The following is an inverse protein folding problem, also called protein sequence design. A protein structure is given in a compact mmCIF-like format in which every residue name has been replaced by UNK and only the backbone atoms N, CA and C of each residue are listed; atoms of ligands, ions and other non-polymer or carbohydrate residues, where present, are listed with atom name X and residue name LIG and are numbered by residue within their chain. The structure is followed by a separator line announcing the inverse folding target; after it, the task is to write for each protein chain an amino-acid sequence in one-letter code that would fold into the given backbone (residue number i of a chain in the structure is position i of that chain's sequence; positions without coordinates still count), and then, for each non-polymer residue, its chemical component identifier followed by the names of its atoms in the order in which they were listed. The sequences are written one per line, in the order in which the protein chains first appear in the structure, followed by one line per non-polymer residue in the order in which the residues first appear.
data_IF_700761947378
#
_entry.id   IF_700761947378
#
_cell.length_a   1.000
_cell.length_b   1.000
_cell.length_c   1.000
_cell.angle_alpha   90.00
_cell.angle_beta   90.00
_cell.angle_gamma   90.00
#
_symmetry.space_group_name_H-M   'P 1'
#
loop_
_entity.id
_entity.type
_entity.pdbx_description
1 polymer ?
#
# COMPACT_ATOMS: atom_id res chain seq x y z
N UNK A 1 23.01 6.18 14.37
CA UNK A 1 21.09 6.30 14.34
C UNK A 1 20.00 5.78 13.02
N UNK A 2 20.36 4.38 12.89
CA UNK A 2 19.73 3.71 11.84
C UNK A 2 18.63 2.98 12.19
N UNK A 3 17.68 3.08 13.19
CA UNK A 3 16.65 2.14 13.87
C UNK A 3 15.14 2.34 13.43
N UNK A 4 15.14 3.09 12.81
CA UNK A 4 13.53 3.63 12.46
C UNK A 4 12.39 3.20 11.49
N UNK A 5 13.57 2.95 10.39
CA UNK A 5 12.84 2.88 8.81
C UNK A 5 12.31 1.43 9.06
N UNK A 6 13.29 0.50 9.21
CA UNK A 6 13.23 -1.19 9.48
C UNK A 6 12.48 -1.43 10.25
N UNK A 7 12.10 -0.97 11.34
CA UNK A 7 10.74 -1.48 12.37
C UNK A 7 9.38 -1.62 12.12
N UNK A 8 9.20 -0.13 11.34
CA UNK A 8 7.75 0.31 10.94
C UNK A 8 7.47 -0.81 9.40
N UNK A 9 8.81 -1.01 8.66
CA UNK A 9 8.59 -2.09 7.89
C UNK A 9 7.66 -3.36 8.16
N UNK A 10 8.65 -3.66 9.56
CA UNK A 10 8.47 -5.00 9.68
C UNK A 10 6.57 -5.30 10.05
N UNK A 11 6.32 -4.61 10.41
CA UNK A 11 4.61 -4.69 10.95
C UNK A 11 3.75 -4.51 9.93
N UNK A 12 4.24 -3.86 8.72
CA UNK A 12 3.72 -4.07 7.61
C UNK A 12 3.49 -5.07 6.87
N UNK A 13 4.95 -5.56 6.85
CA UNK A 13 5.28 -6.72 6.30
C UNK A 13 4.49 -8.02 6.78
N UNK A 14 4.46 -7.88 8.23
CA UNK A 14 3.64 -9.27 8.84
C UNK A 14 2.14 -8.63 8.72
N UNK A 15 1.56 -7.95 8.70
CA UNK A 15 0.45 -7.38 8.29
C UNK A 15 -0.18 -8.39 7.22
N UNK A 16 1.01 -7.59 6.29
CA UNK A 16 0.75 -7.93 4.46
C UNK A 16 0.58 -9.64 4.46
N UNK A 17 1.56 -9.95 5.55
CA UNK A 17 1.30 -11.92 5.50
C UNK A 17 0.28 -12.58 6.02
N UNK A 18 -0.65 -11.75 6.91
CA UNK A 18 -1.83 -12.32 7.76
C UNK A 18 -2.47 -12.40 6.24
N UNK A 19 -2.46 -11.97 4.79
CA UNK A 19 -3.39 -12.07 3.36
C UNK A 19 -3.11 -12.48 2.85
N UNK A 20 -1.94 -12.57 2.63
CA UNK A 20 -0.74 -12.95 1.40
C UNK A 20 0.29 -13.83 1.41
N UNK A 21 0.22 -14.94 1.13
CA UNK A 21 1.88 -15.62 1.46
C UNK A 21 2.64 -15.68 0.40
N UNK A 22 4.20 -14.92 0.84
CA UNK A 22 5.13 -14.42 -0.01
C UNK A 22 6.41 -14.65 0.64
N UNK A 23 7.07 -14.63 0.01
CA UNK A 23 8.80 -15.14 0.83
C UNK A 23 9.68 -13.78 0.86
N UNK A 24 9.21 -12.77 0.40
CA UNK A 24 9.29 -11.02 0.84
C UNK A 24 10.07 -10.41 -0.16
N UNK A 25 10.56 -11.00 -0.74
CA UNK A 25 11.64 -10.37 -2.13
C UNK A 25 10.64 -10.08 -3.27
N UNK A 26 9.62 -9.97 -3.22
CA UNK A 26 8.90 -9.83 -4.11
C UNK A 26 7.47 -8.39 -3.94
N UNK A 27 8.32 -7.74 -2.60
CA UNK A 27 6.99 -7.15 -2.05
C UNK A 27 7.89 -5.32 -2.79
N UNK A 28 7.00 -4.42 -2.92
CA UNK A 28 7.01 -2.72 -3.06
C UNK A 28 6.78 -2.55 -2.00
N UNK A 29 7.90 -1.92 -1.88
CA UNK A 29 7.65 -0.79 -0.57
C UNK A 29 7.74 0.74 -1.13
N UNK A 30 6.94 1.70 -1.48
CA UNK A 30 6.73 3.24 -1.74
C UNK A 30 6.32 4.21 -0.25
N UNK A 31 7.16 5.35 -0.59
CA UNK A 31 6.34 6.49 0.65
C UNK A 31 6.02 7.40 -0.48
N UNK A 32 4.87 8.10 0.42
CA UNK A 32 4.66 9.52 -0.47
C UNK A 32 4.35 10.57 0.45
N UNK A 33 4.51 11.74 0.73
CA UNK A 33 4.31 12.58 0.67
C UNK A 33 3.20 12.97 0.32
N UNK A 34 1.43 13.11 1.28
CA UNK A 34 0.26 13.32 1.24
C UNK A 34 -0.31 14.20 2.33
N UNK A 35 -0.41 15.78 2.10
CA UNK A 35 -0.73 16.31 3.05
C UNK A 35 -2.27 16.92 2.80
N UNK A 36 -2.64 16.82 4.06
CA UNK A 36 -3.84 17.10 5.03
C UNK A 36 -4.59 15.87 4.69
N UNK A 37 -3.68 14.49 4.66
CA UNK A 37 -4.93 12.98 4.49
C UNK A 37 -4.78 13.12 5.84
N UNK A 38 -6.05 12.41 6.16
CA UNK A 38 -6.66 11.82 7.64
C UNK A 38 -6.84 10.57 7.06
N UNK A 39 -6.89 10.07 7.90
CA UNK A 39 -7.41 7.93 8.44
C UNK A 39 -8.51 7.74 7.77
N UNK A 40 -9.79 8.36 8.00
CA UNK A 40 -10.33 8.62 7.35
C UNK A 40 -10.78 8.95 5.84
N UNK A 41 -9.92 9.85 5.53
CA UNK A 41 -10.15 10.52 3.80
C UNK A 41 -9.21 9.48 3.02
N UNK A 42 -8.91 8.85 3.91
CA UNK A 42 -7.62 7.89 2.94
C UNK A 42 -8.66 6.47 2.76
N UNK A 43 -9.77 6.53 3.97
CA UNK A 43 -10.93 5.20 3.93
C UNK A 43 -11.61 5.53 2.00
N UNK A 44 -12.19 6.66 2.43
CA UNK A 44 -13.17 7.01 1.39
C UNK A 44 -12.61 6.83 0.31
N UNK A 45 -11.31 7.47 -0.05
CA UNK A 45 -10.68 7.43 -1.05
C UNK A 45 -10.17 5.93 -1.46
N UNK A 46 -10.42 4.49 -0.51
CA UNK A 46 -10.04 3.22 -1.01
C UNK A 46 -11.74 2.80 -1.13
N UNK A 47 -12.73 3.16 -0.79
CA UNK A 47 -14.07 2.80 -0.82
C UNK A 47 -14.47 2.67 -2.80
N UNK A 48 -14.33 1.57 -3.08
CA UNK A 48 -14.86 1.13 -4.57
C UNK A 48 -13.55 1.13 -5.24
N UNK A 49 -12.08 0.69 -5.03
CA UNK A 49 -11.52 0.39 -5.39
C UNK A 49 -11.11 -1.29 -5.51
N UNK A 50 -11.34 -1.90 -4.71
CA UNK A 50 -11.28 -2.89 -4.31
C UNK A 50 -12.39 -3.67 -3.17
N UNK A 51 -11.36 -4.86 -2.71
CA UNK A 51 -12.12 -5.10 -1.34
C UNK A 51 -11.17 -4.78 0.31
N UNK A 52 -11.87 -3.79 1.17
CA UNK A 52 -10.75 -3.33 2.48
C UNK A 52 -10.76 -4.78 3.11
N UNK A 53 -9.54 -5.55 3.17
CA UNK A 53 -9.21 -6.45 4.25
C UNK A 53 -9.17 -6.47 6.02
N UNK A 54 -8.62 -5.39 6.29
CA UNK A 54 -8.35 -4.78 7.65
C UNK A 54 -8.48 -3.14 7.58
N UNK A 55 -9.02 -3.01 9.21
CA UNK A 55 -9.10 -1.42 9.44
C UNK A 55 -8.18 -0.93 10.46
N UNK A 56 -6.89 -0.57 11.11
CA UNK A 56 -6.69 -0.69 11.86
C UNK A 56 -6.48 0.38 12.71
N UNK A 57 -7.13 1.38 13.76
CA UNK A 57 -7.48 2.67 13.98
C UNK A 57 -6.50 2.69 14.69
N UNK A 58 -5.79 1.93 15.15
CA UNK A 58 -4.53 2.44 16.43
C UNK A 58 -3.66 2.47 15.89
N UNK A 59 -3.45 1.50 14.97
CA UNK A 59 -1.37 1.26 13.99
C UNK A 59 -1.98 2.62 12.63
N UNK A 60 -2.97 3.13 12.82
CA UNK A 60 -3.74 3.73 11.05
C UNK A 60 -3.25 2.95 9.95
N UNK A 61 -3.43 1.81 9.67
CA UNK A 61 -3.17 0.54 8.60
C UNK A 61 -4.67 0.45 8.16
N UNK A 62 -4.65 0.26 6.75
CA UNK A 62 -5.39 -0.11 5.92
C UNK A 62 -4.42 -1.37 5.22
N UNK A 63 -5.08 -2.40 5.07
CA UNK A 63 -5.00 -3.67 3.85
C UNK A 63 -6.02 -3.76 3.19
N UNK A 64 -5.83 -3.74 2.03
CA UNK A 64 -6.76 -4.08 0.71
C UNK A 64 -6.70 -4.70 0.01
N UNK A 65 -7.30 -5.36 -1.19
CA UNK A 65 -7.17 -6.32 -2.26
C UNK A 65 -7.69 -6.06 -3.08
N UNK A 66 -6.94 -5.34 -4.18
CA UNK A 66 -7.27 -4.35 -5.35
C UNK A 66 -6.78 -5.42 -6.52
N UNK A 67 -7.92 -5.40 -7.73
CA UNK A 67 -7.55 -5.70 -8.56
C UNK A 67 -7.01 -5.16 -9.75
N UNK A 68 -5.78 -5.70 -10.10
CA UNK A 68 -4.73 -4.55 -11.51
C UNK A 68 -4.28 -5.68 -12.22
N UNK A 69 -2.93 -5.08 -12.63
CA UNK A 69 -2.45 -6.05 -13.76
C UNK A 69 -2.95 -6.03 -15.39
N UNK A 70 -2.86 -6.99 -16.40
CA UNK A 70 -3.48 -6.64 -17.37
C UNK A 70 -4.85 -7.14 -17.44
N UNK A 71 -5.85 -6.43 -17.80
CA UNK A 71 -7.00 -6.70 -17.83
C UNK A 71 -7.54 -6.67 -16.64
N UNK A 72 -7.24 -5.77 -15.36
CA UNK A 72 -7.56 -6.39 -13.70
C UNK A 72 -7.66 -7.61 -13.68
N UNK A 73 -6.94 -8.79 -14.12
CA UNK A 73 -7.11 -10.09 -14.13
C UNK A 73 -6.14 -10.84 -12.52
N UNK A 74 -5.23 -9.97 -12.35
CA UNK A 74 -4.73 -10.13 -11.15
C UNK A 74 -4.97 -9.25 -10.04
N UNK A 75 -4.77 -9.89 -8.26
CA UNK A 75 -4.99 -9.52 -7.54
C UNK A 75 -4.01 -9.27 -6.64
N UNK A 76 -3.71 -7.95 -6.47
CA UNK A 76 -2.62 -7.09 -5.25
C UNK A 76 -3.40 -6.99 -4.08
N UNK A 77 -2.39 -7.21 -3.26
CA UNK A 77 -2.67 -7.17 -1.77
C UNK A 77 -1.60 -5.95 -1.32
N UNK A 78 -2.65 -5.34 -0.67
CA UNK A 78 -1.81 -3.49 -0.69
C UNK A 78 -1.94 -2.97 1.00
N UNK A 79 -1.06 -3.19 1.95
CA UNK A 79 -0.96 -2.56 3.07
C UNK A 79 -0.49 -1.24 3.14
N UNK A 80 -1.36 -0.49 3.79
CA UNK A 80 -1.15 1.12 3.35
C UNK A 80 -1.02 1.57 4.62
N UNK A 81 -0.02 2.61 5.62
CA UNK A 81 -0.13 3.52 6.85
C UNK A 81 0.05 4.73 6.38
N UNK A 82 -0.70 5.31 6.99
CA UNK A 82 -0.82 6.85 7.19
C UNK A 82 0.05 7.29 8.74
N UNK A 83 1.21 7.79 8.53
CA UNK A 83 2.75 8.37 9.37
C UNK A 83 1.77 9.71 10.22
N UNK A 84 2.53 10.06 11.52
CA UNK A 84 2.00 11.52 11.86
C UNK A 84 3.11 12.72 10.80
N UNK A 85 3.89 11.91 10.36
CA UNK A 85 4.30 13.09 9.63
C UNK A 85 3.81 13.79 7.72
N UNK A 86 2.53 13.36 7.74
CA UNK A 86 2.15 13.48 6.51
C UNK A 86 2.49 12.65 5.28
N UNK A 87 3.54 11.37 5.81
CA UNK A 87 3.09 10.22 4.88
C UNK A 87 2.44 9.26 4.93
N UNK A 88 2.49 8.85 3.76
CA UNK A 88 1.77 7.61 3.65
C UNK A 88 2.30 6.32 2.57
N UNK A 89 2.79 5.25 3.56
CA UNK A 89 3.47 3.85 3.56
C UNK A 89 2.80 2.97 2.42
N UNK A 90 3.07 2.41 1.60
CA UNK A 90 2.57 1.42 0.61
C UNK A 90 3.49 0.22 0.51
N UNK A 91 2.89 -0.75 1.01
CA UNK A 91 3.44 -2.15 0.84
C UNK A 91 2.41 -2.68 0.15
N UNK A 92 2.92 -3.49 -1.11
CA UNK A 92 2.19 -3.97 -1.82
C UNK A 92 3.14 -5.51 -2.66
N UNK A 93 1.99 -6.43 -2.20
CA UNK A 93 2.25 -7.78 -3.21
C UNK A 93 1.47 -8.42 -3.90
N UNK A 94 1.91 -8.74 -4.99
CA UNK A 94 0.93 -9.73 -6.64
C UNK A 94 1.88 -10.57 -6.50
N UNK A 95 0.80 -11.82 -6.30
CA UNK A 95 1.77 -12.81 -7.21
C UNK A 95 1.35 -13.21 -8.31
N UNK A 96 2.83 -12.80 -9.02
CA UNK A 96 2.96 -12.95 -10.78
C UNK A 96 3.31 -14.34 -11.07
N UNK A 97 3.11 -14.54 -12.20
CA UNK A 97 3.77 -16.07 -12.81
C UNK A 97 4.82 -15.64 -13.60
N UNK A 98 5.36 -16.25 -14.35
CA UNK A 98 6.14 -16.44 -15.33
C UNK A 98 6.53 -14.83 -15.91
N UNK A 99 5.51 -14.16 -16.47
CA UNK A 99 5.63 -12.45 -16.79
C UNK A 99 5.28 -11.57 -15.65
N UNK A 100 6.55 -10.96 -15.55
CA UNK A 100 6.29 -9.87 -14.25
C UNK A 100 5.16 -8.55 -15.42
N UNK A 101 3.97 -8.65 -14.66
CA UNK A 101 3.29 -7.27 -14.98
C UNK A 101 3.00 -5.99 -13.94
N UNK A 102 3.96 -6.15 -12.85
CA UNK A 102 4.06 -4.98 -12.05
C UNK A 102 2.73 -4.77 -11.70
N UNK A 103 2.09 -5.41 -11.16
CA UNK A 103 0.40 -5.67 -10.51
C UNK A 103 0.72 -4.93 -9.27
N UNK A 104 1.43 -5.41 -8.31
CA UNK A 104 1.61 -4.71 -7.39
C UNK A 104 1.77 -3.02 -7.30
N UNK A 105 2.62 -2.75 -8.07
CA UNK A 105 2.72 -1.42 -8.37
C UNK A 105 2.57 -0.39 -9.28
N UNK A 106 1.51 -1.23 -10.40
CA UNK A 106 0.26 -0.79 -10.66
C UNK A 106 -0.99 -0.12 -9.43
N UNK A 107 -1.25 -1.41 -8.63
CA UNK A 107 -2.22 -1.19 -8.03
C UNK A 107 -1.67 -0.17 -6.97
N UNK A 108 -0.32 0.02 -6.44
CA UNK A 108 0.02 1.15 -5.73
C UNK A 108 -0.15 2.23 -6.14
N UNK A 109 -0.22 2.35 -7.52
CA UNK A 109 -0.12 3.92 -8.77
C UNK A 109 -1.54 4.00 -8.65
N UNK A 110 -2.57 3.15 -8.88
CA UNK A 110 -3.67 3.44 -8.85
C UNK A 110 -4.79 4.37 -7.86
N UNK A 111 -4.12 3.63 -6.98
CA UNK A 111 -4.43 3.85 -5.18
C UNK A 111 -3.93 5.22 -4.80
N UNK A 112 -2.62 5.95 -5.61
CA UNK A 112 -2.37 7.18 -5.65
C UNK A 112 -2.87 7.84 -6.27
N UNK A 113 -3.34 7.78 -7.69
CA UNK A 113 -4.28 8.37 -8.40
C UNK A 113 -5.61 9.08 -7.58
N UNK A 114 -6.29 7.87 -7.19
CA UNK A 114 -7.45 8.52 -6.02
C UNK A 114 -7.31 9.33 -5.12
N UNK A 115 -5.92 9.36 -4.38
CA UNK A 115 -5.52 10.15 -3.02
C UNK A 115 -5.15 11.48 -3.39
N UNK A 116 -5.52 11.57 -4.71
CA UNK A 116 -4.57 12.92 -5.16
C UNK A 116 -4.04 14.10 -3.92
N UNK A 117 -2.64 14.36 -4.26
CA UNK A 117 -2.17 14.86 -3.44
C UNK A 117 -1.82 16.48 -4.42
N UNK A 118 -1.93 17.52 -3.58
CA UNK A 118 -2.05 18.84 -4.34
C UNK A 118 -0.79 19.06 -4.37
N UNK A 119 0.47 17.99 -4.37
CA UNK A 119 2.02 18.26 -4.80
C UNK A 119 2.64 16.91 -4.36
N UNK A 120 2.92 16.22 -5.59
CA UNK A 120 3.77 15.06 -5.70
C UNK A 120 5.59 15.70 -5.07
N UNK A 121 5.77 14.61 -4.35
CA UNK A 121 7.33 14.88 -4.05
C UNK A 121 7.70 13.27 -3.89
N UNK A 122 7.98 12.29 -4.37
CA UNK A 122 8.62 11.47 -3.56
C UNK A 122 9.93 11.71 -2.84
N UNK A 123 9.94 11.53 -1.45
CA UNK A 123 10.70 11.12 -0.88
C UNK A 123 11.75 10.08 -1.10
N UNK A 124 13.15 10.25 -1.48
CA UNK A 124 14.12 9.41 -1.87
C UNK A 124 15.21 9.22 -0.34
#
# INVERSE_FOLDING_TARGET
MYGGKMRENKELIDKLRMYTSFNGKEVIHKIYMIRDMSFVKLRDSLIGMGQILEEDFEKQVYVIAIRSGTANMNTAVVAIQLMDDNTVSFLGYAKEGLIKQHTAEKAILKIMDQIKPTTDREVQ
#
